data_IF_218455215921
#
_entry.id   IF_218455215921
#
_cell.length_a   1.000
_cell.length_b   1.000
_cell.length_c   1.000
_cell.angle_alpha   90.00
_cell.angle_beta   90.00
_cell.angle_gamma   90.00
#
_symmetry.space_group_name_H-M   'P 1'
#
loop_
_entity.id
_entity.type
_entity.pdbx_description
1 polymer ?
#
# COMPACT_ATOMS: atom_id res chain seq x y z
N UNK A 1 12.97 -43.78 7.84
CA UNK A 1 13.45 -42.40 8.60
C UNK A 1 14.38 -41.38 8.25
N UNK A 2 13.60 -40.16 7.60
CA UNK A 2 13.00 -39.00 7.96
C UNK A 2 13.23 -38.02 6.83
N UNK A 3 12.48 -37.79 5.96
CA UNK A 3 12.77 -36.54 5.10
C UNK A 3 12.71 -35.36 5.51
N UNK A 4 13.67 -34.37 5.03
CA UNK A 4 14.29 -32.76 5.58
C UNK A 4 13.44 -32.57 3.91
N UNK A 5 11.71 -32.62 3.43
CA UNK A 5 11.35 -31.80 2.87
C UNK A 5 11.88 -30.09 3.28
N UNK A 6 12.72 -29.57 2.62
CA UNK A 6 12.24 -27.69 2.57
C UNK A 6 11.54 -27.64 2.09
N UNK A 7 10.65 -26.75 2.46
CA UNK A 7 9.21 -26.01 2.20
C UNK A 7 10.10 -25.24 1.04
N UNK A 8 9.61 -25.07 -0.16
CA UNK A 8 9.94 -24.02 -1.28
C UNK A 8 8.94 -22.87 -1.20
N UNK A 9 9.75 -22.24 -0.21
CA UNK A 9 8.63 -21.02 -0.41
C UNK A 9 8.60 -20.39 -1.64
N UNK A 10 6.63 -20.21 -1.93
CA UNK A 10 6.41 -19.64 -3.20
C UNK A 10 7.25 -18.50 -3.65
N UNK A 11 7.98 -18.31 -4.66
CA UNK A 11 8.54 -17.21 -4.88
C UNK A 11 7.63 -16.30 -5.25
N UNK A 12 7.24 -14.80 -4.69
CA UNK A 12 6.74 -14.00 -4.79
C UNK A 12 6.06 -13.70 -6.29
N UNK A 13 4.90 -14.01 -6.22
CA UNK A 13 4.31 -13.55 -7.68
C UNK A 13 4.66 -12.41 -8.45
N UNK A 14 5.58 -12.59 -9.43
CA UNK A 14 5.57 -11.42 -10.29
C UNK A 14 5.02 -10.55 -10.52
N UNK A 15 5.42 -9.33 -10.02
CA UNK A 15 4.55 -7.73 -9.79
C UNK A 15 4.87 -6.81 -8.56
N UNK A 16 5.08 -7.26 -7.69
CA UNK A 16 5.65 -6.42 -6.21
C UNK A 16 7.01 -6.68 -5.65
N UNK A 17 7.80 -5.71 -5.78
CA UNK A 17 9.05 -5.18 -5.26
C UNK A 17 8.74 -5.16 -3.70
N UNK A 18 9.06 -6.72 -2.18
CA UNK A 18 8.39 -5.84 -1.13
C UNK A 18 9.86 -5.74 -0.53
N UNK A 19 9.76 -4.37 0.05
CA UNK A 19 10.47 -3.46 0.57
C UNK A 19 10.26 -3.95 2.56
N UNK A 20 11.51 -3.97 3.17
CA UNK A 20 11.49 -3.57 4.52
C UNK A 20 11.57 -1.84 4.78
N UNK A 21 10.67 -1.98 6.02
CA UNK A 21 10.40 -0.21 6.27
C UNK A 21 11.65 0.60 5.95
N UNK A 22 12.95 -0.03 6.09
CA UNK A 22 14.28 1.13 6.27
C UNK A 22 14.12 1.52 4.62
N UNK A 23 13.98 0.77 3.65
CA UNK A 23 14.33 0.86 2.37
C UNK A 23 12.96 1.53 1.84
N UNK A 24 11.67 1.37 2.56
CA UNK A 24 10.48 2.47 2.22
C UNK A 24 10.55 3.65 2.50
N UNK A 25 11.48 4.13 3.72
CA UNK A 25 11.87 5.14 4.36
C UNK A 25 12.77 6.12 3.98
N UNK A 26 13.88 5.12 3.13
CA UNK A 26 14.52 5.83 2.07
C UNK A 26 13.45 6.17 0.80
N UNK A 27 13.28 5.09 0.19
CA UNK A 27 12.29 5.85 -0.86
C UNK A 27 11.58 6.83 -0.90
N UNK A 28 10.95 7.39 0.13
CA UNK A 28 10.03 8.13 0.35
C UNK A 28 10.36 9.49 0.67
N UNK A 29 11.30 9.44 1.68
CA UNK A 29 11.67 10.29 2.35
C UNK A 29 11.28 10.21 3.61
N UNK A 30 10.70 9.87 4.23
CA UNK A 30 9.68 9.35 5.37
C UNK A 30 10.46 8.37 6.49
N UNK A 31 10.38 9.35 7.31
CA UNK A 31 10.96 8.38 8.65
C UNK A 31 10.16 7.60 9.20
N UNK A 32 10.76 6.22 9.40
CA UNK A 32 10.71 4.95 10.09
C UNK A 32 9.30 5.03 10.87
N UNK A 33 9.52 6.29 11.93
CA UNK A 33 8.84 6.41 12.94
C UNK A 33 7.15 7.31 12.19
N UNK A 34 7.16 8.11 11.46
CA UNK A 34 5.94 8.33 10.89
C UNK A 34 5.28 7.51 9.96
N UNK A 35 6.16 6.56 9.20
CA UNK A 35 5.48 5.62 8.42
C UNK A 35 4.57 4.38 9.26
N UNK A 36 5.52 4.18 10.83
CA UNK A 36 4.49 3.65 11.95
C UNK A 36 3.35 4.17 12.21
N UNK A 37 3.57 5.55 12.40
CA UNK A 37 2.09 6.11 12.37
C UNK A 37 1.25 6.17 11.78
N UNK A 38 1.31 6.42 10.53
CA UNK A 38 0.57 6.24 9.43
C UNK A 38 -0.17 5.32 9.68
N UNK A 39 0.58 3.79 9.66
CA UNK A 39 0.17 2.71 9.74
C UNK A 39 -1.19 2.47 11.22
N UNK A 40 -0.77 3.13 11.87
CA UNK A 40 -1.69 3.07 13.42
C UNK A 40 -2.77 3.76 12.89
N UNK A 41 -2.73 5.10 12.11
CA UNK A 41 -3.62 5.68 12.35
C UNK A 41 -4.38 4.93 10.50
N UNK A 42 -3.87 4.09 10.37
CA UNK A 42 -4.73 3.19 9.02
C UNK A 42 -4.58 3.72 7.81
N UNK A 43 -3.75 4.50 7.40
CA UNK A 43 -3.73 4.87 6.35
C UNK A 43 -2.79 4.72 4.90
N UNK A 44 -2.26 2.94 5.74
CA UNK A 44 -2.04 2.23 4.82
C UNK A 44 -1.86 0.48 5.51
N UNK A 45 -2.08 -0.12 5.02
CA UNK A 45 -1.86 -1.62 5.70
C UNK A 45 -0.83 -2.56 4.79
N UNK A 46 0.37 -2.46 4.88
CA UNK A 46 1.62 -3.49 4.65
C UNK A 46 1.51 -4.84 4.73
N UNK A 47 1.81 -5.80 4.09
CA UNK A 47 1.90 -7.10 4.00
C UNK A 47 2.40 -7.46 5.08
N UNK A 48 2.61 -8.29 5.67
CA UNK A 48 3.74 -9.15 6.81
C UNK A 48 3.86 -10.58 6.61
N UNK A 49 5.52 -11.05 6.74
CA UNK A 49 5.64 -11.90 6.72
C UNK A 49 5.27 -13.07 7.58
N UNK A 50 5.36 -14.39 7.39
CA UNK A 50 4.66 -15.59 8.86
C UNK A 50 5.55 -15.04 10.00
N UNK A 51 7.06 -14.95 9.76
CA UNK A 51 7.46 -13.97 10.95
C UNK A 51 7.09 -12.61 11.25
N UNK A 52 6.29 -12.28 10.68
CA UNK A 52 5.17 -10.71 11.71
C UNK A 52 6.37 -9.71 10.72
N UNK A 53 7.73 -9.40 10.28
CA UNK A 53 7.65 -8.58 9.64
C UNK A 53 7.00 -7.98 8.68
N UNK A 54 7.03 -6.59 8.59
CA UNK A 54 5.98 -5.96 7.76
C UNK A 54 7.05 -5.92 6.34
N UNK A 55 6.03 -5.50 4.99
CA UNK A 55 6.63 -5.69 3.67
C UNK A 55 5.80 -4.66 2.72
N UNK A 56 6.21 -3.96 2.51
CA UNK A 56 5.86 -2.41 1.81
C UNK A 56 5.94 -3.01 0.25
N UNK A 57 4.49 -2.69 -0.27
CA UNK A 57 4.90 -2.84 -1.55
C UNK A 57 5.02 -1.46 -2.51
N UNK A 58 5.54 -1.51 -3.98
CA UNK A 58 5.21 -0.66 -4.90
C UNK A 58 4.14 0.70 -4.45
N UNK A 59 2.71 -0.50 -3.77
CA UNK A 59 1.18 0.48 -3.68
C UNK A 59 1.44 1.45 -2.48
N UNK A 60 2.36 0.60 -2.14
CA UNK A 60 2.68 1.10 -0.41
C UNK A 60 3.34 2.57 -0.57
N UNK A 61 4.79 2.20 -1.30
CA UNK A 61 5.61 3.59 -1.10
C UNK A 61 4.85 4.51 -1.88
N UNK A 62 3.79 4.59 -3.28
CA UNK A 62 3.19 5.35 -4.07
C UNK A 62 2.11 5.94 -2.64
N UNK A 63 1.87 5.48 -1.94
CA UNK A 63 0.91 5.78 -0.77
C UNK A 63 1.61 6.87 0.39
N UNK A 64 2.63 6.23 0.62
CA UNK A 64 3.82 6.83 1.35
C UNK A 64 4.36 8.27 0.79
N UNK A 65 4.43 8.31 -0.54
CA UNK A 65 4.20 9.63 -1.18
C UNK A 65 3.64 10.76 -1.42
N UNK A 66 2.24 9.59 -1.59
CA UNK A 66 1.31 10.71 -1.79
C UNK A 66 1.01 11.46 -0.30
N UNK A 67 1.02 10.65 1.06
CA UNK A 67 1.39 11.33 1.79
C UNK A 67 2.04 12.41 2.55
N UNK A 68 2.60 12.08 1.96
CA UNK A 68 3.98 13.30 1.16
C UNK A 68 3.76 14.10 1.40
N UNK A 69 2.96 14.65 0.20
CA UNK A 69 2.51 15.39 -1.07
C UNK A 69 1.11 16.23 0.01
N UNK A 70 0.77 15.48 0.05
CA UNK A 70 -0.66 16.20 0.97
C UNK A 70 -0.03 17.13 2.28
N UNK A 71 0.55 16.18 3.30
CA UNK A 71 1.52 16.92 4.35
C UNK A 71 2.00 18.41 3.47
N UNK A 72 2.61 18.25 2.78
CA UNK A 72 3.48 19.61 2.17
C UNK A 72 2.44 20.79 1.52
N UNK A 73 0.73 20.15 1.53
CA UNK A 73 -0.44 21.24 0.95
C UNK A 73 -1.02 21.90 2.31
N UNK A 74 -0.16 20.96 3.73
CA UNK A 74 -0.78 21.53 4.53
C UNK A 74 -2.25 20.85 5.23
N UNK A 75 -2.14 19.83 4.69
CA UNK A 75 -3.38 18.86 5.30
C UNK A 75 -3.04 18.02 6.62
N UNK A 76 -3.60 17.92 7.24
CA UNK A 76 -3.04 17.22 8.87
C UNK A 76 -3.47 15.86 8.59
N UNK A 77 -3.18 14.36 9.12
CA UNK A 77 -3.35 13.35 9.23
C UNK A 77 -5.00 12.86 8.81
N UNK A 78 -5.97 13.34 9.41
CA UNK A 78 -7.02 13.55 9.59
C UNK A 78 -7.74 13.71 8.33
N UNK A 79 -7.23 14.93 7.71
CA UNK A 79 -7.47 15.36 6.49
C UNK A 79 -6.78 14.33 4.88
N UNK A 80 -5.92 13.41 5.68
CA UNK A 80 -5.23 13.09 4.70
C UNK A 80 -5.76 11.56 4.42
N UNK A 81 -6.40 11.00 5.53
CA UNK A 81 -7.27 10.06 5.61
C UNK A 81 -8.92 10.05 4.83
N UNK A 82 -8.97 11.31 4.57
CA UNK A 82 -10.57 11.56 4.10
C UNK A 82 -9.98 11.64 2.61
N UNK A 83 -8.91 12.03 2.22
CA UNK A 83 -8.23 12.47 0.94
C UNK A 83 -8.10 10.95 0.39
N UNK A 84 -7.57 9.64 0.65
CA UNK A 84 -7.00 8.63 0.27
C UNK A 84 -8.30 8.11 0.55
N UNK A 85 -9.67 8.50 1.33
CA UNK A 85 -10.77 7.64 1.18
C UNK A 85 -10.87 7.86 0.13
N UNK A 86 -11.78 9.02 -0.17
CA UNK A 86 -12.61 9.45 -1.42
C UNK A 86 -11.86 9.39 -3.26
N UNK A 87 -10.47 9.50 -2.79
CA UNK A 87 -9.99 8.58 -3.98
C UNK A 87 -10.12 6.69 -4.51
N UNK A 88 -9.90 6.26 -3.47
CA UNK A 88 -10.67 5.28 -3.66
C UNK A 88 -11.50 5.02 -3.54
N UNK A 89 -12.82 5.49 -3.21
CA UNK A 89 -14.17 5.75 -3.27
C UNK A 89 -14.28 5.98 -5.10
N UNK A 90 -13.67 6.66 -5.39
CA UNK A 90 -14.02 7.34 -7.05
C UNK A 90 -12.95 6.50 -7.97
N UNK A 91 -11.56 6.57 -7.81
CA UNK A 91 -11.57 5.23 -8.75
C UNK A 91 -12.00 3.91 -8.59
N UNK A 92 -12.90 3.35 -7.78
CA UNK A 92 -13.98 2.14 -7.57
C UNK A 92 -15.46 2.89 -8.65
N UNK A 93 -15.87 4.10 -8.54
CA UNK A 93 -16.51 4.51 -9.35
C UNK A 93 -16.28 4.75 -10.65
N UNK A 94 -15.44 4.96 -11.06
CA UNK A 94 -14.85 5.45 -12.56
C UNK A 94 -14.59 3.83 -12.81
N UNK A 95 -14.13 3.18 -12.29
CA UNK A 95 -14.30 1.65 -12.52
C UNK A 95 -15.18 0.88 -13.05
N UNK A 96 -16.07 1.04 -12.22
CA UNK A 96 -17.92 0.76 -12.14
C UNK A 96 -18.56 1.37 -13.97
N UNK A 97 -18.73 2.47 -13.99
CA UNK A 97 -18.43 3.68 -14.96
C UNK A 97 -17.86 3.36 -16.54
N UNK A 98 -16.88 3.08 -15.92
CA UNK A 98 -16.05 2.58 -17.29
C UNK A 98 -16.78 0.73 -17.81
N UNK A 99 -16.98 0.19 -16.85
CA UNK A 99 -17.88 -1.14 -16.90
C UNK A 99 -19.11 -0.69 -17.49
N UNK A 100 -19.67 -0.31 -17.16
CA UNK A 100 -21.29 -0.06 -17.55
C UNK A 100 -21.74 0.17 -19.13
N UNK A 101 -20.33 1.45 -19.37
CA UNK A 101 -20.16 2.04 -20.53
C UNK A 101 -19.69 0.85 -21.88
N UNK A 102 -18.84 0.02 -21.14
CA UNK A 102 -18.76 -0.73 -21.94
C UNK A 102 -19.44 -1.90 -22.19
N UNK A 103 -20.58 -2.27 -21.59
CA UNK A 103 -22.00 -2.80 -22.44
C UNK A 103 -23.22 -1.72 -22.72
N UNK A 104 -23.22 -1.89 -24.32
CA UNK A 104 -24.30 -1.44 -24.86
C UNK A 104 -24.63 -2.49 -25.30
N UNK A 105 -26.12 -2.98 -24.52
CA UNK A 105 -26.59 -3.88 -25.05
C UNK A 105 -27.77 -4.28 -24.14
N UNK A 106 -28.84 -3.08 -24.08
CA UNK A 106 -30.58 -3.95 -23.89
C UNK A 106 -31.20 -3.17 -25.21
#
# INVERSE_FOLDING_TARGET
MTGSTSGREPLPTAGRALYAISVAAQLTGTGQQNIRLYETRGLLTPARTSGGTRQYSDADIAVLLHIGELLEQGLNLAGIAKVLELEAANARLHRALKRARSFPGL
#
